data_IF_112593364546
#
_entry.id   IF_112593364546
#
_cell.length_a   1.000
_cell.length_b   1.000
_cell.length_c   1.000
_cell.angle_alpha   90.00
_cell.angle_beta   90.00
_cell.angle_gamma   90.00
#
_symmetry.space_group_name_H-M   'P 1'
#
loop_
_entity.id
_entity.type
_entity.pdbx_description
1 polymer ?
#
# COMPACT_ATOMS: atom_id res chain seq x y z
N UNK A 1 48.06 16.57 -35.47
CA UNK A 1 48.01 16.42 -33.83
C UNK A 1 46.63 17.14 -33.57
N UNK A 2 45.11 16.32 -33.60
CA UNK A 2 43.71 16.64 -34.23
C UNK A 2 42.97 16.18 -32.88
N UNK A 3 42.77 17.27 -32.12
CA UNK A 3 41.30 17.02 -31.46
C UNK A 3 40.50 15.45 -30.86
N UNK A 4 40.80 15.44 -29.70
CA UNK A 4 39.89 14.89 -28.64
C UNK A 4 39.01 15.95 -28.12
N UNK A 5 37.60 15.77 -28.28
CA UNK A 5 36.98 16.25 -27.95
C UNK A 5 35.77 15.37 -26.68
N UNK A 6 35.36 16.29 -25.90
CA UNK A 6 34.91 15.65 -24.65
C UNK A 6 33.96 14.83 -24.44
N UNK A 7 34.06 13.51 -23.82
CA UNK A 7 33.19 12.76 -24.05
C UNK A 7 32.08 12.73 -22.60
N UNK A 8 32.09 14.12 -22.06
CA UNK A 8 31.57 13.81 -20.64
C UNK A 8 30.07 14.83 -20.70
N UNK A 9 30.01 15.30 -22.12
CA UNK A 9 28.38 16.20 -22.10
C UNK A 9 27.10 15.36 -22.30
N UNK A 10 27.21 13.67 -22.68
CA UNK A 10 26.41 12.85 -23.29
C UNK A 10 25.49 12.29 -21.72
N UNK A 11 26.52 11.89 -21.10
CA UNK A 11 25.72 11.50 -19.56
C UNK A 11 24.51 12.47 -19.04
N UNK A 12 24.93 13.52 -18.91
CA UNK A 12 24.52 14.95 -18.38
C UNK A 12 23.07 14.95 -19.14
N UNK A 13 22.88 14.80 -20.10
CA UNK A 13 21.83 14.84 -20.91
C UNK A 13 20.93 13.81 -20.64
N UNK A 14 21.64 12.37 -21.28
CA UNK A 14 21.08 10.71 -20.39
C UNK A 14 20.42 10.85 -19.30
N UNK A 15 20.83 11.74 -18.11
CA UNK A 15 20.38 11.84 -16.72
C UNK A 15 19.44 12.44 -17.17
N UNK A 16 18.82 13.65 -17.81
CA UNK A 16 18.48 14.83 -17.84
C UNK A 16 17.09 14.08 -18.46
N UNK A 17 17.11 13.31 -19.67
CA UNK A 17 16.39 12.17 -20.57
C UNK A 17 15.53 11.38 -19.99
N UNK A 18 16.49 10.93 -18.93
CA UNK A 18 15.79 9.72 -17.86
C UNK A 18 15.10 10.17 -16.65
N UNK A 19 15.27 11.50 -16.35
CA UNK A 19 14.63 12.25 -15.01
C UNK A 19 13.20 12.58 -15.62
N UNK A 20 13.16 12.95 -17.12
CA UNK A 20 12.52 13.69 -17.73
C UNK A 20 10.70 12.21 -18.31
N UNK A 21 11.23 11.05 -18.52
CA UNK A 21 10.85 10.15 -18.74
C UNK A 21 10.09 9.79 -17.77
N UNK A 22 11.07 9.63 -16.27
CA UNK A 22 10.12 9.19 -15.71
C UNK A 22 9.21 9.95 -14.89
N UNK A 23 9.32 11.02 -15.02
CA UNK A 23 8.12 12.38 -14.82
C UNK A 23 6.84 11.77 -16.00
N UNK A 24 7.22 11.71 -16.80
CA UNK A 24 6.09 11.32 -18.22
C UNK A 24 5.46 9.81 -18.01
N UNK A 25 5.83 9.13 -17.04
CA UNK A 25 5.49 7.67 -16.83
C UNK A 25 4.39 7.60 -15.74
N UNK A 26 5.19 8.68 -14.66
CA UNK A 26 3.94 8.73 -13.69
C UNK A 26 2.72 9.55 -13.66
N UNK A 27 2.71 10.68 -15.09
CA UNK A 27 1.62 11.25 -15.48
C UNK A 27 0.51 10.54 -15.99
N UNK A 28 1.32 9.59 -17.08
CA UNK A 28 0.58 9.05 -17.91
C UNK A 28 -0.15 7.75 -16.93
N UNK A 29 0.41 7.16 -15.90
CA UNK A 29 -0.25 6.31 -14.71
C UNK A 29 -1.84 6.69 -14.22
N UNK A 30 -1.69 8.33 -13.98
CA UNK A 30 -2.86 9.13 -13.03
C UNK A 30 -3.80 9.71 -14.06
N UNK A 31 -3.17 9.38 -15.50
CA UNK A 31 -4.66 9.65 -16.40
C UNK A 31 -5.10 8.19 -17.07
N UNK A 32 -4.11 7.15 -16.71
CA UNK A 32 -5.08 6.20 -17.32
C UNK A 32 -5.80 5.31 -15.67
N UNK A 33 -5.71 5.75 -14.81
CA UNK A 33 -6.45 5.36 -13.85
C UNK A 33 -7.58 6.12 -13.69
N UNK A 34 -7.80 7.24 -14.53
CA UNK A 34 -9.46 7.99 -15.36
C UNK A 34 -10.09 7.30 -16.16
N UNK A 35 -10.18 5.87 -16.17
CA UNK A 35 -10.94 4.54 -16.80
C UNK A 35 -12.29 4.81 -16.45
N UNK A 36 -13.21 5.72 -17.26
CA UNK A 36 -14.78 6.00 -17.14
C UNK A 36 -15.80 5.45 -17.11
N UNK A 37 -15.11 3.46 -16.92
CA UNK A 37 -16.42 2.73 -16.60
C UNK A 37 -15.92 2.82 -14.84
N UNK A 38 -15.54 3.80 -13.98
CA UNK A 38 -15.45 3.54 -12.62
C UNK A 38 -16.93 3.36 -12.36
N UNK A 39 -17.17 1.86 -11.49
CA UNK A 39 -18.42 1.94 -10.69
C UNK A 39 -18.17 2.38 -9.52
N UNK A 40 -19.47 3.46 -9.40
CA UNK A 40 -19.42 4.59 -8.06
C UNK A 40 -19.04 3.60 -7.12
N UNK A 41 -17.99 3.88 -6.97
CA UNK A 41 -17.44 3.31 -5.22
C UNK A 41 -18.80 3.71 -4.32
N UNK A 42 -19.49 3.26 -3.30
CA UNK A 42 -20.30 3.32 -2.77
C UNK A 42 -19.66 2.65 -1.11
N UNK A 43 -19.70 3.19 0.02
CA UNK A 43 -19.93 2.30 1.27
C UNK A 43 -20.82 1.56 1.43
N UNK A 44 -20.10 -0.15 1.73
CA UNK A 44 -21.10 -0.84 1.85
C UNK A 44 -22.57 -0.93 3.01
N UNK A 45 -21.83 0.02 3.95
CA UNK A 45 -22.74 -0.22 4.91
C UNK A 45 -24.17 0.85 5.00
N UNK A 46 -23.56 2.55 4.30
CA UNK A 46 -24.53 3.20 4.05
C UNK A 46 -24.98 3.60 2.82
N UNK A 47 -24.45 2.95 1.57
CA UNK A 47 -24.78 3.71 0.14
C UNK A 47 -24.31 4.73 0.11
N UNK A 48 -23.46 5.42 0.92
CA UNK A 48 -22.78 7.09 0.37
C UNK A 48 -21.66 6.70 -0.85
N UNK A 49 -21.93 7.38 -1.77
CA UNK A 49 -20.48 7.59 -2.48
C UNK A 49 -19.25 7.90 -2.09
N UNK A 50 -18.50 7.41 -1.76
CA UNK A 50 -17.00 7.08 -0.94
C UNK A 50 -16.18 7.77 -2.41
N UNK A 51 -15.36 8.74 -1.75
CA UNK A 51 -14.83 9.89 -2.74
C UNK A 51 -13.26 8.93 -3.97
N UNK A 52 -12.12 9.57 -4.25
CA UNK A 52 -11.23 8.92 -4.49
C UNK A 52 -10.51 8.35 -3.13
N UNK A 53 -10.56 8.69 -1.95
CA UNK A 53 -10.80 7.76 -0.86
C UNK A 53 -10.94 7.21 -0.43
N UNK A 54 -11.49 5.57 -0.46
CA UNK A 54 -12.30 4.65 0.03
C UNK A 54 -11.39 3.91 0.66
N UNK A 55 -11.85 3.13 2.08
CA UNK A 55 -11.20 2.42 3.10
C UNK A 55 -11.74 0.88 2.94
N UNK A 56 -10.88 -0.06 1.88
CA UNK A 56 -11.00 -1.29 2.32
C UNK A 56 -10.58 -2.01 3.52
N UNK A 57 -12.21 -2.65 3.98
CA UNK A 57 -11.76 -3.85 4.94
C UNK A 57 -11.63 -5.03 4.76
N UNK A 58 -10.82 -5.97 5.37
CA UNK A 58 -10.62 -6.63 5.48
C UNK A 58 -11.69 -7.87 4.93
N UNK A 59 -12.97 -7.67 5.24
CA UNK A 59 -14.28 -8.11 4.86
C UNK A 59 -13.99 -8.18 3.22
N UNK A 60 -13.29 -7.25 2.22
CA UNK A 60 -13.51 -7.26 1.05
C UNK A 60 -14.43 -6.38 0.67
N UNK A 61 -15.15 -5.08 1.47
CA UNK A 61 -16.02 -4.51 1.49
C UNK A 61 -15.32 -2.82 1.31
N UNK A 62 -16.06 -1.83 0.70
CA UNK A 62 -15.33 -0.84 0.71
C UNK A 62 -16.35 0.24 1.79
N UNK A 63 -15.78 0.87 2.42
CA UNK A 63 -15.95 1.88 3.42
C UNK A 63 -15.62 3.38 3.63
N UNK A 64 -16.94 4.36 3.92
CA UNK A 64 -16.65 5.58 3.98
C UNK A 64 -15.81 5.89 5.59
N UNK A 65 -15.44 7.11 5.81
CA UNK A 65 -14.61 7.06 6.30
C UNK A 65 -15.35 7.15 7.92
N UNK A 66 -17.26 7.35 7.96
CA UNK A 66 -17.75 7.25 9.30
C UNK A 66 -17.60 5.32 9.69
N UNK A 67 -17.73 4.64 8.41
CA UNK A 67 -17.72 3.45 8.74
C UNK A 67 -16.85 2.43 8.69
N UNK A 68 -15.29 3.13 8.52
CA UNK A 68 -14.59 2.40 8.51
C UNK A 68 -13.79 1.39 9.19
N UNK A 69 -14.33 1.40 10.64
CA UNK A 69 -13.81 0.77 11.61
C UNK A 69 -15.05 -0.83 11.58
N UNK A 70 -14.29 -2.10 12.29
CA UNK A 70 -15.24 -3.18 12.18
C UNK A 70 -16.33 -2.64 12.89
N UNK A 71 -16.61 -2.59 13.82
CA UNK A 71 -17.77 -2.58 14.95
C UNK A 71 -18.90 -1.65 14.52
N UNK A 72 -18.57 -0.52 13.69
CA UNK A 72 -19.63 0.12 12.89
C UNK A 72 -19.86 -0.15 11.22
N UNK A 73 -19.54 -1.35 10.93
CA UNK A 73 -20.19 -2.65 9.85
C UNK A 73 -20.32 -3.52 10.34
N UNK A 74 -20.19 -3.93 11.44
CA UNK A 74 -20.33 -5.42 11.79
C UNK A 74 -19.48 -6.41 11.17
N UNK A 75 -18.42 -6.23 10.73
CA UNK A 75 -17.12 -6.95 10.04
C UNK A 75 -17.28 -8.39 10.79
N UNK A 76 -18.29 -9.12 9.26
CA UNK A 76 -18.22 -10.77 9.86
C UNK A 76 -16.45 -11.55 9.78
N UNK A 77 -15.32 -10.72 9.37
CA UNK A 77 -14.03 -10.99 9.44
C UNK A 77 -13.86 -11.67 10.63
N UNK A 78 -13.06 -12.61 10.82
CA UNK A 78 -12.66 -13.31 11.91
C UNK A 78 -11.22 -12.58 12.27
N UNK A 79 -11.32 -11.30 12.89
CA UNK A 79 -9.64 -10.83 13.37
C UNK A 79 -8.79 -11.42 14.43
N UNK A 80 -9.84 -12.30 15.55
CA UNK A 80 -8.96 -13.08 16.47
C UNK A 80 -8.35 -14.32 16.17
N UNK A 81 -9.14 -14.89 15.06
CA UNK A 81 -8.55 -15.89 14.97
C UNK A 81 -6.71 -15.65 13.71
N UNK A 82 -6.60 -14.70 13.20
CA UNK A 82 -5.70 -14.61 12.41
C UNK A 82 -4.94 -13.57 13.04
N UNK A 83 -5.50 -12.67 14.47
CA UNK A 83 -4.51 -12.69 15.12
C UNK A 83 -3.74 -13.66 16.03
N UNK A 84 -4.31 -14.57 16.65
CA UNK A 84 -3.66 -15.75 17.60
C UNK A 84 -2.55 -16.35 16.26
N UNK A 85 -3.45 -16.67 15.34
CA UNK A 85 -2.43 -17.52 14.39
C UNK A 85 -0.95 -16.65 14.17
N UNK A 86 -1.03 -15.37 14.00
CA UNK A 86 0.12 -14.59 13.50
C UNK A 86 0.95 -14.55 14.97
N UNK A 87 0.38 -14.38 16.25
CA UNK A 87 1.30 -14.87 17.61
C UNK A 87 1.54 -15.84 17.51
N UNK A 88 1.36 -16.26 17.35
CA UNK A 88 1.52 -18.32 17.73
C UNK A 88 2.99 -18.34 16.66
N UNK A 89 2.61 -18.07 15.15
CA UNK A 89 4.03 -17.96 14.33
C UNK A 89 5.29 -17.01 15.06
N UNK A 90 4.67 -15.93 15.61
CA UNK A 90 5.97 -14.91 16.46
C UNK A 90 6.28 -15.05 17.32
N UNK A 91 5.70 -15.68 18.27
CA UNK A 91 5.83 -16.21 19.61
C UNK A 91 7.30 -17.14 19.75
N UNK A 92 8.48 -16.31 20.11
CA UNK A 92 9.66 -17.52 20.39
C UNK A 92 9.56 -18.59 21.80
N UNK A 93 10.02 -19.80 21.01
CA UNK A 93 10.26 -21.07 21.82
C UNK A 93 10.44 -20.38 23.63
N UNK A 94 9.84 -20.39 24.13
CA UNK A 94 10.17 -20.84 25.61
C UNK A 94 11.07 -22.02 26.26
N UNK A 95 12.71 -21.93 25.82
CA UNK A 95 13.39 -23.30 25.53
C UNK A 95 13.94 -23.79 27.23
N UNK A 96 14.10 -22.61 28.07
CA UNK A 96 14.79 -22.99 28.95
C UNK A 96 14.29 -21.70 29.88
N UNK A 97 14.66 -22.32 31.56
CA UNK A 97 14.67 -21.21 32.98
C UNK A 97 15.52 -19.64 32.25
N UNK A 98 15.32 -18.44 32.34
CA UNK A 98 15.60 -17.05 32.38
C UNK A 98 16.44 -16.79 33.14
N UNK A 99 16.50 -17.09 34.42
CA UNK A 99 17.18 -17.45 35.91
C UNK A 99 18.11 -18.73 35.48
N UNK A 100 19.70 -17.97 35.70
CA UNK A 100 20.60 -19.34 35.82
C UNK A 100 20.75 -19.89 37.55
N UNK A 101 20.41 -18.97 38.42
CA UNK A 101 20.17 -19.40 39.90
C UNK A 101 18.78 -19.26 40.27
N UNK A 102 17.64 -20.33 40.27
CA UNK A 102 16.64 -20.34 41.22
C UNK A 102 16.17 -20.81 42.00
N UNK A 103 17.01 -20.17 43.35
CA UNK A 103 16.44 -21.32 44.49
C UNK A 103 15.63 -21.79 44.90
#
# INVERSE_FOLDING_TARGET
MESQSNNNNHALTDAFERFTKDFRAIVDDISTNNNNNATKKRCKRCNKKVGLIGFECRCGDLFCGRHRYPEVHECEFNFKDIGRNILTKQNPLCIRDKLDERI
#
